data_IF_521510420674
#
_entry.id   IF_521510420674
#
_cell.length_a   1.000
_cell.length_b   1.000
_cell.length_c   1.000
_cell.angle_alpha   90.00
_cell.angle_beta   90.00
_cell.angle_gamma   90.00
#
_symmetry.space_group_name_H-M   'P 1'
#
loop_
_entity.id
_entity.type
_entity.pdbx_description
1 polymer ?
#
# COMPACT_ATOMS: atom_id res chain seq x y z
N UNK A 1 -6.54 22.29 25.70
CA UNK A 1 -6.82 22.09 24.47
C UNK A 1 -7.09 23.20 23.56
N UNK A 2 -6.29 23.58 22.95
CA UNK A 2 -6.66 24.75 22.46
C UNK A 2 -7.17 25.03 21.28
N UNK A 3 -7.46 23.94 20.12
CA UNK A 3 -8.25 23.80 19.22
C UNK A 3 -9.69 23.92 19.22
N UNK A 4 -10.37 23.74 20.74
CA UNK A 4 -11.64 23.80 21.19
C UNK A 4 -12.08 24.74 22.32
N UNK A 5 -11.10 25.38 22.81
CA UNK A 5 -11.54 26.53 23.59
C UNK A 5 -11.61 26.18 24.68
N UNK A 6 -10.92 24.69 25.17
CA UNK A 6 -10.93 24.31 26.58
C UNK A 6 -9.64 24.45 27.34
N UNK A 7 -10.09 24.87 28.46
CA UNK A 7 -8.90 25.65 29.55
C UNK A 7 -8.45 24.48 30.45
N UNK A 8 -9.26 23.81 30.65
CA UNK A 8 -8.70 22.11 31.46
C UNK A 8 -9.63 20.65 30.65
N UNK A 9 -8.86 19.75 31.12
CA UNK A 9 -9.04 18.56 30.46
C UNK A 9 -10.19 18.06 31.43
N UNK A 10 -10.55 17.83 32.37
CA UNK A 10 -11.74 17.82 33.05
C UNK A 10 -12.97 18.41 32.16
N UNK A 11 -12.77 19.59 31.50
CA UNK A 11 -14.11 20.43 31.51
C UNK A 11 -14.37 19.78 29.73
N UNK A 12 -13.33 18.94 28.96
CA UNK A 12 -13.20 18.50 27.81
C UNK A 12 -13.51 17.31 27.71
N UNK A 13 -13.62 16.35 29.19
CA UNK A 13 -14.41 15.37 29.03
C UNK A 13 -15.46 15.46 28.89
N UNK A 14 -16.21 16.26 29.96
CA UNK A 14 -17.80 16.14 29.51
C UNK A 14 -17.94 16.63 28.01
N UNK A 15 -17.69 17.46 27.31
CA UNK A 15 -17.87 17.07 25.98
C UNK A 15 -17.31 15.64 24.98
N UNK A 16 -16.22 15.01 25.45
CA UNK A 16 -16.40 13.64 25.16
C UNK A 16 -17.49 12.97 25.64
N UNK A 17 -18.02 12.40 26.47
CA UNK A 17 -18.86 11.90 27.43
C UNK A 17 -20.53 12.14 26.88
N UNK A 18 -20.83 13.34 26.48
CA UNK A 18 -21.32 13.82 25.84
C UNK A 18 -21.53 12.82 24.19
N UNK A 19 -21.08 13.08 23.71
CA UNK A 19 -20.36 12.72 22.04
C UNK A 19 -20.38 11.20 22.38
N UNK A 20 -20.15 10.69 23.02
CA UNK A 20 -20.17 8.93 23.35
C UNK A 20 -21.38 8.53 23.85
N UNK A 21 -22.02 9.33 24.19
CA UNK A 21 -23.76 9.00 24.49
C UNK A 21 -24.36 9.65 23.05
N UNK A 22 -24.37 10.53 22.53
CA UNK A 22 -24.64 10.80 21.20
C UNK A 22 -24.38 9.34 20.05
N UNK A 23 -23.06 9.48 20.21
CA UNK A 23 -22.68 8.25 19.23
C UNK A 23 -23.55 6.93 19.63
N UNK A 24 -23.81 6.43 21.17
CA UNK A 24 -24.12 5.24 21.37
C UNK A 24 -25.52 4.87 21.09
N UNK A 25 -26.64 6.40 21.34
CA UNK A 25 -27.61 6.38 20.90
C UNK A 25 -28.17 6.30 19.24
N UNK A 26 -26.98 6.73 18.40
CA UNK A 26 -26.57 6.57 16.97
C UNK A 26 -26.48 5.19 16.55
N UNK A 27 -26.25 4.14 17.20
CA UNK A 27 -25.83 2.95 17.26
C UNK A 27 -24.44 2.68 16.79
N UNK A 28 -23.54 3.64 17.02
CA UNK A 28 -22.09 3.61 16.68
C UNK A 28 -21.03 3.01 17.17
N UNK A 29 -20.38 2.25 17.03
CA UNK A 29 -19.15 1.62 17.56
C UNK A 29 -18.08 2.84 18.35
N UNK A 30 -18.29 2.37 19.69
CA UNK A 30 -17.51 3.19 20.59
C UNK A 30 -16.37 3.10 20.57
N UNK A 31 -15.89 1.67 20.33
CA UNK A 31 -14.59 1.30 20.38
C UNK A 31 -13.43 1.85 19.35
N UNK A 32 -14.24 1.80 18.28
CA UNK A 32 -13.48 2.40 17.12
C UNK A 32 -13.33 3.64 17.29
N UNK A 33 -14.56 4.49 17.57
CA UNK A 33 -14.76 5.92 17.44
C UNK A 33 -13.58 6.58 18.56
N UNK A 34 -13.73 6.04 19.79
CA UNK A 34 -13.34 6.65 20.59
C UNK A 34 -12.22 5.82 21.52
N UNK A 35 -11.45 5.01 20.97
CA UNK A 35 -9.96 3.96 21.53
C UNK A 35 -9.27 4.54 21.98
N UNK A 36 -9.38 3.79 23.25
CA UNK A 36 -7.98 3.78 24.30
C UNK A 36 -6.54 4.02 23.67
N UNK A 37 -6.09 5.23 23.50
CA UNK A 37 -4.04 4.77 23.15
C UNK A 37 -4.06 4.69 24.58
N UNK A 38 -3.41 3.18 24.66
CA UNK A 38 -2.41 2.46 25.71
C UNK A 38 -1.85 3.58 26.77
N UNK A 39 -2.06 3.04 28.18
CA UNK A 39 -1.16 3.70 28.84
C UNK A 39 0.03 4.26 28.91
N UNK A 40 0.57 5.22 29.02
CA UNK A 40 2.17 5.18 29.14
C UNK A 40 2.65 4.41 29.88
N UNK A 41 3.71 3.87 29.92
CA UNK A 41 4.97 2.62 30.81
C UNK A 41 5.81 3.78 31.40
N UNK A 42 5.06 3.98 32.61
CA UNK A 42 5.66 4.84 33.82
C UNK A 42 5.33 6.05 34.14
N UNK A 43 5.44 5.31 36.09
CA UNK A 43 3.99 5.44 37.03
C UNK A 43 4.02 7.16 36.95
N UNK A 44 3.09 7.83 35.85
CA UNK A 44 2.39 8.94 36.58
C UNK A 44 1.12 8.70 36.57
N UNK A 45 -0.21 10.26 36.73
CA UNK A 45 -1.38 10.42 36.32
C UNK A 45 -1.42 9.59 35.49
N UNK A 46 -2.75 8.86 35.42
CA UNK A 46 -3.25 8.46 34.00
C UNK A 46 -3.69 9.41 32.84
N UNK A 47 -2.93 9.89 32.10
CA UNK A 47 -3.61 10.45 31.44
C UNK A 47 -4.44 9.49 30.58
N UNK A 48 -5.73 9.93 30.48
CA UNK A 48 -6.67 8.93 29.56
C UNK A 48 -6.59 9.44 27.60
N UNK A 49 -5.02 8.82 27.60
CA UNK A 49 -5.02 9.47 25.94
C UNK A 49 -6.23 8.76 25.17
N UNK A 50 -7.17 8.94 24.23
CA UNK A 50 -8.00 8.82 23.30
C UNK A 50 -7.31 8.98 21.50
N UNK A 51 -7.80 7.68 21.06
CA UNK A 51 -7.59 7.92 19.53
C UNK A 51 -8.82 8.45 19.05
N UNK A 52 -9.13 9.57 18.00
CA UNK A 52 -10.32 9.48 18.13
C UNK A 52 -10.85 9.74 16.02
N UNK A 53 -11.32 8.85 15.45
CA UNK A 53 -11.47 8.70 14.55
C UNK A 53 -12.42 10.44 14.15
N UNK A 54 -11.97 10.75 12.96
CA UNK A 54 -12.84 11.99 11.95
C UNK A 54 -14.37 12.39 12.46
N UNK A 55 -14.97 11.26 12.50
CA UNK A 55 -16.49 10.97 13.43
C UNK A 55 -17.00 11.53 14.50
N UNK A 56 -15.80 10.96 15.56
CA UNK A 56 -15.91 11.47 16.50
C UNK A 56 -15.26 12.65 17.02
N UNK A 57 -14.71 13.51 16.14
CA UNK A 57 -14.25 14.65 16.82
C UNK A 57 -15.61 15.97 16.43
N UNK A 58 -16.46 15.43 14.97
CA UNK A 58 -17.51 16.16 14.91
C UNK A 58 -18.57 15.57 16.03
N UNK A 59 -18.43 15.11 16.26
CA UNK A 59 -19.82 14.84 17.46
C UNK A 59 -19.09 15.10 18.94
N UNK A 60 -17.88 15.38 18.99
CA UNK A 60 -17.08 16.21 20.39
C UNK A 60 -17.39 17.71 19.59
N UNK A 61 -17.19 18.11 18.50
CA UNK A 61 -17.65 19.94 18.07
C UNK A 61 -19.37 19.79 18.49
N UNK A 62 -19.69 19.05 18.32
CA UNK A 62 -21.45 19.51 18.23
C UNK A 62 -22.37 19.04 19.35
N UNK A 63 -21.51 18.84 20.15
CA UNK A 63 -21.63 18.29 22.23
C UNK A 63 -21.44 19.25 22.98
N UNK A 64 -20.10 20.00 22.15
CA UNK A 64 -19.11 20.97 23.22
C UNK A 64 -20.12 21.72 24.11
N UNK A 65 -19.58 22.47 25.02
CA UNK A 65 -19.98 23.99 25.47
C UNK A 65 -20.07 25.47 24.17
N UNK A 66 -21.21 25.64 24.24
CA UNK A 66 -21.96 26.10 22.90
C UNK A 66 -20.88 28.31 23.28
N UNK A 67 -21.13 28.02 24.73
CA UNK A 67 -19.98 29.45 25.29
C UNK A 67 -18.76 29.43 24.68
N UNK A 68 -17.74 28.38 24.39
CA UNK A 68 -16.84 28.20 23.21
C UNK A 68 -16.85 28.48 21.88
N UNK A 69 -16.55 29.68 21.69
CA UNK A 69 -15.98 30.49 20.47
C UNK A 69 -16.19 29.20 19.90
N UNK A 70 -14.96 28.52 19.45
CA UNK A 70 -14.91 27.29 18.67
C UNK A 70 -15.53 26.24 18.37
N UNK A 71 -16.52 26.39 19.28
CA UNK A 71 -17.61 25.02 19.70
C UNK A 71 -18.74 25.77 19.17
N UNK A 72 -18.83 26.88 19.02
CA UNK A 72 -19.89 27.94 18.13
C UNK A 72 -19.75 28.03 16.24
N UNK A 73 -18.90 28.51 16.67
CA UNK A 73 -18.00 28.32 14.95
C UNK A 73 -18.74 26.95 14.50
N UNK A 74 -17.89 25.59 15.06
CA UNK A 74 -18.13 24.40 14.51
C UNK A 74 -19.60 24.06 14.18
N UNK A 75 -20.75 24.20 15.59
CA UNK A 75 -22.02 24.53 15.25
C UNK A 75 -22.64 24.81 13.96
N UNK A 76 -22.06 26.02 14.15
CA UNK A 76 -22.99 26.75 12.87
C UNK A 76 -22.43 26.55 11.32
N UNK A 77 -20.98 26.02 11.30
CA UNK A 77 -20.70 25.30 10.20
C UNK A 77 -21.09 24.36 9.75
N UNK A 78 -21.73 23.38 10.91
CA UNK A 78 -22.35 22.35 10.52
C UNK A 78 -23.98 22.61 10.23
N UNK A 79 -24.75 23.52 10.80
CA UNK A 79 -25.77 24.08 10.57
C UNK A 79 -25.93 24.41 8.77
N UNK A 80 -24.72 25.09 8.62
CA UNK A 80 -24.71 26.15 6.98
C UNK A 80 -24.50 24.87 6.05
N UNK A 81 -23.43 23.70 6.73
CA UNK A 81 -23.37 22.60 5.48
C UNK A 81 -23.79 21.91 5.69
N UNK A 82 -25.33 21.53 6.68
CA UNK A 82 -26.50 20.47 6.25
C UNK A 82 -27.39 21.39 5.63
N UNK A 83 -27.82 22.38 5.43
CA UNK A 83 -28.51 23.31 4.57
C UNK A 83 -28.49 23.09 3.55
N UNK A 84 -27.08 23.60 2.80
CA UNK A 84 -26.39 23.57 1.48
C UNK A 84 -26.76 22.19 1.14
N UNK A 85 -26.55 20.88 1.42
CA UNK A 85 -26.50 19.66 1.58
C UNK A 85 -28.47 19.60 0.85
N UNK A 86 -29.29 19.55 1.58
CA UNK A 86 -30.73 19.89 1.82
C UNK A 86 -31.12 20.53 0.33
N UNK A 87 -30.62 21.29 0.24
CA UNK A 87 -30.69 22.74 -0.97
C UNK A 87 -30.58 21.94 -1.73
N UNK A 88 -28.84 21.32 -1.75
CA UNK A 88 -28.38 20.77 -3.12
C UNK A 88 -29.08 19.56 -3.49
N UNK A 89 -29.51 18.58 -2.21
CA UNK A 89 -30.43 17.40 -2.82
C UNK A 89 -31.57 17.86 -3.32
N UNK A 90 -32.21 18.65 -2.89
CA UNK A 90 -33.64 19.10 -3.41
C UNK A 90 -33.58 19.73 -4.47
N UNK A 91 -33.07 19.90 -4.69
CA UNK A 91 -32.37 21.02 -5.88
C UNK A 91 -32.06 19.52 -7.47
N UNK A 92 -31.37 18.48 -6.92
CA UNK A 92 -31.24 17.69 -7.81
C UNK A 92 -32.49 16.98 -8.22
N UNK A 93 -33.47 16.76 -7.39
CA UNK A 93 -34.34 15.52 -7.14
C UNK A 93 -35.86 16.44 -7.85
N UNK A 94 -35.21 17.65 -8.23
CA UNK A 94 -36.21 18.86 -9.44
C UNK A 94 -36.28 18.57 -10.95
N UNK A 95 -34.75 18.36 -10.93
CA UNK A 95 -33.96 18.06 -12.33
C UNK A 95 -35.16 16.82 -12.92
N UNK A 96 -35.04 16.73 -14.61
CA UNK A 96 -35.96 15.84 -15.23
C UNK A 96 -34.82 14.39 -15.12
N UNK A 97 -35.28 13.24 -15.18
CA UNK A 97 -35.04 11.91 -14.85
C UNK A 97 -33.65 12.39 -15.98
N UNK A 98 -33.88 12.81 -16.75
CA UNK A 98 -32.62 12.11 -17.99
C UNK A 98 -31.23 13.18 -17.46
N UNK A 99 -31.45 14.15 -16.86
CA UNK A 99 -30.62 15.63 -16.98
C UNK A 99 -30.07 14.20 -15.05
N UNK A 100 -30.53 13.77 -14.30
CA UNK A 100 -30.40 12.97 -12.72
C UNK A 100 -29.27 11.81 -13.39
N UNK A 101 -29.41 11.02 -14.52
CA UNK A 101 -28.65 10.07 -14.90
C UNK A 101 -27.17 10.95 -15.29
N UNK A 102 -27.77 11.33 -16.01
CA UNK A 102 -26.74 12.31 -17.11
C UNK A 102 -25.43 12.10 -15.53
N UNK A 103 -26.26 13.05 -14.79
CA UNK A 103 -24.95 12.92 -13.65
C UNK A 103 -24.67 12.33 -12.90
N UNK A 104 -25.50 11.45 -12.72
CA UNK A 104 -24.87 10.03 -12.47
C UNK A 104 -23.64 9.32 -12.96
N UNK A 105 -24.00 9.12 -14.47
CA UNK A 105 -23.38 8.77 -15.50
C UNK A 105 -21.65 9.36 -15.71
N UNK A 106 -21.98 11.02 -15.04
CA UNK A 106 -20.44 11.73 -15.28
C UNK A 106 -20.10 11.69 -13.68
N UNK A 107 -20.93 10.93 -12.36
CA UNK A 107 -19.53 10.65 -11.21
C UNK A 107 -19.23 8.97 -11.63
N UNK A 108 -20.03 7.94 -12.01
CA UNK A 108 -19.14 6.94 -12.29
C UNK A 108 -18.07 6.96 -13.89
N UNK A 109 -18.31 7.68 -14.69
CA UNK A 109 -17.02 7.64 -15.34
C UNK A 109 -16.16 8.36 -14.73
N UNK A 110 -16.16 9.32 -14.12
CA UNK A 110 -14.69 9.93 -13.20
C UNK A 110 -14.45 8.84 -12.07
N UNK A 111 -15.46 8.01 -11.39
CA UNK A 111 -14.71 7.45 -10.55
C UNK A 111 -13.67 5.78 -11.03
N UNK A 112 -14.13 5.12 -12.19
CA UNK A 112 -13.87 4.19 -13.24
C UNK A 112 -12.75 5.02 -13.74
N UNK A 113 -12.40 6.46 -13.84
CA UNK A 113 -11.29 7.13 -14.21
C UNK A 113 -10.11 6.92 -13.10
N UNK A 114 -10.74 7.08 -12.23
CA UNK A 114 -9.66 7.07 -10.64
C UNK A 114 -9.28 5.45 -10.55
N UNK A 115 -9.95 4.94 -10.65
CA UNK A 115 -9.70 3.52 -10.52
C UNK A 115 -8.80 2.81 -11.18
N UNK A 116 -9.01 3.39 -12.83
CA UNK A 116 -7.96 2.66 -14.02
C UNK A 116 -6.86 3.37 -13.61
N UNK A 117 -6.86 4.59 -13.29
CA UNK A 117 -5.30 5.35 -12.92
C UNK A 117 -4.50 4.54 -11.78
N UNK A 118 -5.26 4.36 -10.64
CA UNK A 118 -4.90 3.12 -9.65
C UNK A 118 -4.04 1.60 -10.16
N UNK A 119 -4.99 1.76 -11.07
CA UNK A 119 -4.57 0.19 -11.76
C UNK A 119 -3.32 -0.27 -12.39
N UNK A 120 -3.30 1.26 -13.38
CA UNK A 120 -2.26 1.02 -13.83
C UNK A 120 -0.29 1.18 -12.72
N UNK A 121 -1.21 2.79 -12.30
CA UNK A 121 0.06 2.81 -11.03
C UNK A 121 0.72 1.36 -10.24
N UNK A 122 -0.14 0.35 -9.84
CA UNK A 122 -0.29 -0.73 -9.84
C UNK A 122 0.34 -1.66 -10.40
N UNK A 123 0.03 -1.75 -11.88
CA UNK A 123 0.08 -2.21 -12.58
C UNK A 123 1.97 -1.99 -12.83
N UNK A 124 2.26 -0.75 -13.08
CA UNK A 124 3.44 -0.43 -13.24
C UNK A 124 4.49 -0.97 -12.39
N UNK A 125 4.23 -0.84 -10.82
CA UNK A 125 4.75 -1.41 -9.91
C UNK A 125 4.92 -2.97 -9.54
N UNK A 126 4.31 -3.59 -9.86
CA UNK A 126 3.84 -5.21 -10.62
C UNK A 126 4.94 -5.73 -11.91
N UNK A 127 5.11 -4.45 -12.71
CA UNK A 127 5.74 -5.07 -14.12
C UNK A 127 6.94 -4.93 -13.41
N UNK A 128 7.29 -3.78 -12.78
CA UNK A 128 8.75 -3.01 -12.18
C UNK A 128 9.20 -4.38 -11.35
N UNK A 129 8.49 -5.44 -10.61
CA UNK A 129 8.68 -6.42 -9.86
C UNK A 129 8.94 -7.34 -10.37
N UNK A 130 8.22 -7.62 -11.50
CA UNK A 130 8.48 -8.56 -12.28
C UNK A 130 9.85 -8.80 -13.17
N UNK A 131 9.42 -7.35 -13.95
CA UNK A 131 11.40 -7.12 -14.53
C UNK A 131 12.69 -7.50 -13.29
N UNK A 132 12.50 -7.02 -12.00
CA UNK A 132 13.52 -8.06 -11.39
C UNK A 132 13.58 -9.07 -11.00
N UNK A 133 12.24 -10.06 -11.20
CA UNK A 133 12.19 -11.71 -10.71
C UNK A 133 12.74 -12.08 -12.59
N UNK A 134 12.19 -11.59 -13.12
CA UNK A 134 12.48 -12.32 -14.96
C UNK A 134 14.09 -12.34 -14.91
N UNK A 135 14.98 -10.99 -14.54
CA UNK A 135 16.03 -10.83 -14.54
C UNK A 135 17.00 -11.80 -14.09
N UNK A 136 16.84 -12.50 -13.06
CA UNK A 136 17.06 -13.40 -12.61
C UNK A 136 16.51 -15.21 -12.43
N UNK A 137 15.43 -15.06 -13.24
CA UNK A 137 14.69 -16.85 -13.29
C UNK A 137 15.55 -17.92 -14.07
N UNK A 138 16.04 -17.59 -14.76
CA UNK A 138 16.97 -18.34 -15.76
C UNK A 138 18.52 -18.07 -15.66
N UNK A 139 19.57 -17.82 -14.07
CA UNK A 139 20.30 -17.87 -13.95
C UNK A 139 20.67 -19.52 -13.22
N UNK A 140 21.67 -19.96 -14.16
CA UNK A 140 21.88 -21.21 -13.92
C UNK A 140 23.55 -21.49 -13.00
N UNK A 141 24.10 -22.46 -12.15
CA UNK A 141 25.43 -22.57 -12.18
C UNK A 141 25.68 -23.72 -13.45
N UNK A 142 27.18 -23.89 -13.83
CA UNK A 142 26.96 -24.90 -15.39
C UNK A 142 26.58 -25.89 -14.33
N UNK A 143 26.71 -27.06 -13.61
CA UNK A 143 26.36 -28.17 -12.77
C UNK A 143 25.08 -28.28 -12.66
N UNK A 144 24.27 -27.27 -12.29
CA UNK A 144 23.05 -27.07 -12.30
C UNK A 144 22.34 -27.30 -13.16
N UNK A 145 22.87 -26.41 -14.76
CA UNK A 145 22.05 -26.54 -16.06
C UNK A 145 22.78 -27.96 -16.35
N UNK A 146 23.42 -28.38 -16.40
CA UNK A 146 24.32 -29.82 -16.96
C UNK A 146 23.46 -30.62 -16.26
N UNK A 147 22.87 -30.46 -14.69
CA UNK A 147 21.98 -31.78 -14.20
C UNK A 147 20.81 -31.70 -15.23
N UNK A 148 20.60 -30.32 -15.15
CA UNK A 148 18.97 -30.30 -15.67
C UNK A 148 18.60 -30.35 -17.61
N UNK A 149 19.63 -30.24 -17.59
CA UNK A 149 19.32 -30.76 -19.40
C UNK A 149 20.15 -32.06 -19.56
N UNK A 150 20.60 -32.75 -18.65
CA UNK A 150 20.96 -34.07 -19.06
C UNK A 150 22.42 -34.37 -19.26
N UNK A 151 23.25 -33.07 -19.48
CA UNK A 151 24.45 -33.57 -19.55
C UNK A 151 25.80 -33.94 -19.39
N UNK A 152 26.88 -33.71 -19.52
CA UNK A 152 28.08 -34.68 -18.91
C UNK A 152 28.26 -33.58 -17.51
N UNK A 153 28.15 -33.80 -16.15
CA UNK A 153 28.43 -33.53 -14.93
C UNK A 153 29.84 -33.84 -14.35
N UNK A 154 30.55 -34.17 -15.16
CA UNK A 154 32.45 -34.51 -15.11
C UNK A 154 33.02 -32.72 -14.73
N UNK A 155 33.87 -32.79 -13.56
CA UNK A 155 34.22 -31.29 -13.28
C UNK A 155 34.94 -30.71 -14.25
N UNK A 156 35.63 -31.65 -15.15
CA UNK A 156 36.30 -31.13 -16.25
C UNK A 156 35.52 -30.38 -17.45
N UNK A 157 34.28 -31.16 -17.62
CA UNK A 157 33.38 -30.79 -18.61
C UNK A 157 32.10 -29.62 -18.20
N UNK A 158 32.02 -29.48 -16.74
CA UNK A 158 31.68 -27.78 -15.92
C UNK A 158 32.43 -27.03 -16.09
N UNK A 159 33.92 -27.56 -15.98
CA UNK A 159 34.51 -26.02 -15.74
C UNK A 159 34.82 -25.44 -17.42
N UNK A 160 34.42 -26.69 -18.19
CA UNK A 160 34.78 -26.40 -19.49
C UNK A 160 33.35 -25.36 -19.99
N UNK A 161 32.34 -25.79 -19.50
CA UNK A 161 31.21 -25.26 -20.03
C UNK A 161 31.18 -23.94 -19.53
N UNK A 162 31.51 -23.70 -18.18
CA UNK A 162 31.41 -22.40 -17.47
C UNK A 162 32.80 -21.70 -18.06
N UNK A 163 33.44 -21.66 -18.38
CA UNK A 163 34.24 -21.01 -19.07
C UNK A 163 34.21 -20.69 -20.62
N UNK A 164 33.26 -21.63 -21.37
CA UNK A 164 32.45 -21.18 -22.74
C UNK A 164 31.24 -20.32 -22.39
N UNK A 165 30.34 -20.54 -21.93
CA UNK A 165 29.38 -19.35 -21.34
C UNK A 165 30.30 -17.97 -20.52
N UNK A 166 30.61 -17.80 -19.93
CA UNK A 166 31.52 -16.74 -19.69
C UNK A 166 32.33 -16.11 -21.05
N UNK A 167 32.62 -16.68 -21.68
CA UNK A 167 33.10 -15.98 -23.56
C UNK A 167 31.21 -15.86 -24.00
N UNK A 168 30.88 -16.35 -23.89
CA UNK A 168 29.06 -15.66 -24.46
C UNK A 168 28.56 -14.81 -23.59
N UNK A 169 28.82 -14.89 -22.03
CA UNK A 169 28.04 -13.55 -21.58
C UNK A 169 28.91 -12.06 -21.98
N UNK A 170 30.41 -12.57 -22.30
CA UNK A 170 31.40 -11.29 -22.32
C UNK A 170 30.98 -10.68 -23.68
N UNK A 171 31.22 -11.47 -24.68
CA UNK A 171 30.64 -10.86 -25.99
C UNK A 171 29.11 -10.35 -26.53
N UNK A 172 27.86 -10.60 -25.26
CA UNK A 172 27.15 -10.14 -25.26
C UNK A 172 26.77 -8.92 -24.49
N UNK A 173 27.84 -8.84 -23.75
CA UNK A 173 27.77 -7.29 -22.70
C UNK A 173 27.00 -7.90 -21.59
N UNK A 174 26.84 -8.96 -21.16
CA UNK A 174 26.27 -9.18 -19.65
C UNK A 174 27.60 -10.19 -19.04
N UNK A 175 27.74 -9.56 -17.58
CA UNK A 175 28.47 -9.86 -16.56
C UNK A 175 27.92 -11.07 -15.89
N UNK A 176 28.19 -12.00 -15.89
CA UNK A 176 28.08 -13.09 -15.11
C UNK A 176 28.28 -13.18 -13.20
N UNK A 177 27.37 -13.71 -12.60
CA UNK A 177 27.02 -13.50 -11.15
C UNK A 177 27.82 -14.92 -10.36
N UNK A 178 27.73 -14.58 -9.26
CA UNK A 178 28.53 -15.66 -8.56
C UNK A 178 27.62 -16.09 -7.71
N UNK A 179 27.48 -17.18 -6.89
CA UNK A 179 26.33 -18.19 -6.03
C UNK A 179 27.20 -19.01 -5.52
N UNK A 180 26.79 -19.41 -3.70
CA UNK A 180 27.94 -19.98 -2.91
C UNK A 180 27.05 -21.34 -2.89
N UNK A 181 27.80 -22.87 -3.51
CA UNK A 181 27.25 -23.84 -3.61
C UNK A 181 27.73 -24.76 -2.01
N UNK A 182 27.23 -25.49 -1.81
CA UNK A 182 27.35 -25.95 -0.67
C UNK A 182 29.13 -27.29 -0.33
N UNK A 183 28.96 -27.86 -1.64
CA UNK A 183 29.91 -28.19 -2.25
C UNK A 183 31.24 -28.08 -2.61
N UNK A 184 30.85 -27.40 -3.50
CA UNK A 184 31.54 -26.38 -3.95
C UNK A 184 32.26 -25.05 -3.82
N UNK A 185 31.87 -24.45 -3.11
CA UNK A 185 32.39 -23.03 -2.55
C UNK A 185 31.53 -22.38 -3.58
N UNK A 186 32.41 -21.04 -4.04
CA UNK A 186 31.39 -19.89 -5.00
C UNK A 186 31.88 -20.36 -6.22
N UNK A 187 30.90 -20.20 -6.81
CA UNK A 187 30.25 -20.85 -8.24
C UNK A 187 29.63 -19.85 -9.35
N UNK A 188 30.13 -19.78 -10.37
CA UNK A 188 29.69 -18.50 -11.27
C UNK A 188 28.65 -19.15 -11.98
N UNK A 189 28.06 -18.25 -11.61
CA UNK A 189 26.27 -18.24 -12.20
C UNK A 189 25.78 -17.48 -13.76
N UNK A 190 25.08 -17.97 -14.45
CA UNK A 190 25.32 -17.58 -16.03
C UNK A 190 23.61 -17.70 -16.12
N UNK A 191 23.26 -16.74 -17.14
CA UNK A 191 21.70 -16.98 -17.75
C UNK A 191 21.74 -18.01 -18.68
N UNK A 192 20.50 -18.53 -19.12
CA UNK A 192 20.00 -19.95 -19.31
C UNK A 192 20.70 -20.07 -20.94
N UNK A 193 20.61 -18.96 -21.36
CA UNK A 193 20.80 -18.51 -23.21
C UNK A 193 22.14 -18.99 -22.99
N UNK A 194 23.26 -18.56 -22.49
CA UNK A 194 24.60 -18.26 -22.96
C UNK A 194 25.30 -19.92 -22.15
N UNK A 195 24.05 -20.58 -21.15
CA UNK A 195 24.63 -21.82 -20.94
C UNK A 195 24.06 -22.70 -22.08
N UNK A 196 23.30 -22.68 -22.94
CA UNK A 196 22.63 -23.35 -23.82
C UNK A 196 23.65 -23.14 -25.11
N UNK A 197 23.47 -22.20 -25.51
CA UNK A 197 24.65 -21.62 -26.68
C UNK A 197 25.89 -21.92 -26.21
N UNK A 198 26.52 -22.40 -25.00
CA UNK A 198 27.99 -22.57 -24.89
C UNK A 198 28.15 -24.31 -24.86
N UNK A 199 26.93 -24.78 -24.42
CA UNK A 199 26.79 -26.61 -24.45
C UNK A 199 26.71 -27.08 -25.87
N UNK A 200 25.64 -26.10 -26.96
CA UNK A 200 25.91 -26.62 -28.30
C UNK A 200 27.52 -25.79 -28.97
N UNK A 201 28.07 -25.01 -29.00
CA UNK A 201 29.31 -24.56 -28.96
C UNK A 201 30.31 -25.73 -28.95
N UNK A 202 30.56 -26.51 -27.76
CA UNK A 202 30.93 -27.64 -27.08
C UNK A 202 30.88 -28.95 -27.52
N UNK A 203 29.63 -29.02 -28.31
CA UNK A 203 28.94 -30.40 -29.05
C UNK A 203 29.79 -30.12 -30.42
N UNK A 204 29.85 -29.25 -31.03
CA UNK A 204 30.67 -28.81 -32.79
C UNK A 204 32.32 -28.92 -32.54
N UNK A 205 32.71 -29.02 -31.49
CA UNK A 205 34.02 -29.33 -31.41
C UNK A 205 34.77 -30.93 -30.91
N UNK A 206 33.83 -31.65 -31.76
CA UNK A 206 33.91 -32.96 -31.80
C UNK A 206 34.71 -33.70 -32.76
#
# INVERSE_FOLDING_TARGET
>A
MPLLGYDSWRRFTDAIERAKAAAFLADADLSRLFADAGKKPGGGRPACDLRLERHACYLIALNGDPRKTEIAAAQTYFAVRTREAEVSEHEHSELPAWAQQQIETIKRVGQIEVEVERQRDRLDVTEARLDSIEGQHDWFAALAYAKYVGLNTSLEFVKRLGREATRVCRENGVTPSQSQHQLYGQVGCYPRWALDEASAAMARVK
#
